data_IF_370734455393
#
_entry.id   IF_370734455393
#
_cell.length_a   1.000
_cell.length_b   1.000
_cell.length_c   1.000
_cell.angle_alpha   90.00
_cell.angle_beta   90.00
_cell.angle_gamma   90.00
#
_symmetry.space_group_name_H-M   'P 1'
#
loop_
_entity.id
_entity.type
_entity.pdbx_description
1 polymer ?
#
# COMPACT_ATOMS: atom_id res chain seq x y z
N UNK A 1 10.81 -4.18 12.79
CA UNK A 1 10.32 -3.56 13.68
C UNK A 1 8.40 -3.00 13.07
N UNK A 2 8.25 -2.74 14.40
CA UNK A 2 6.90 -2.31 14.03
C UNK A 2 6.60 -0.88 13.80
N UNK A 3 5.92 -0.51 12.72
CA UNK A 3 5.50 1.09 12.55
C UNK A 3 4.46 1.90 13.18
N UNK A 4 4.99 3.43 13.41
CA UNK A 4 4.06 3.85 14.12
C UNK A 4 2.55 4.63 14.03
N UNK A 5 2.13 4.36 15.20
CA UNK A 5 0.36 4.67 14.87
C UNK A 5 0.73 6.27 13.99
N UNK A 6 1.56 7.50 14.77
CA UNK A 6 1.58 8.44 14.30
C UNK A 6 1.78 8.32 12.39
N UNK A 7 2.57 7.41 12.13
CA UNK A 7 2.85 7.21 10.58
C UNK A 7 1.34 6.71 9.78
N UNK A 8 0.89 5.91 10.61
CA UNK A 8 -0.58 5.42 10.04
C UNK A 8 -1.63 6.37 10.06
N UNK A 9 -1.37 7.43 10.67
CA UNK A 9 -2.89 8.78 10.80
C UNK A 9 -2.22 9.03 9.92
N UNK A 10 -0.87 9.36 9.41
CA UNK A 10 -0.26 10.35 8.42
C UNK A 10 -0.75 10.08 7.29
N UNK A 11 -0.80 8.48 6.82
CA UNK A 11 -0.84 8.31 5.25
C UNK A 11 -2.26 8.39 5.72
N UNK A 12 -3.21 7.95 6.59
CA UNK A 12 -4.23 7.34 6.47
C UNK A 12 -5.16 8.69 5.87
N UNK A 13 -4.61 10.39 6.51
CA UNK A 13 -4.73 11.62 6.00
C UNK A 13 -4.31 12.15 4.66
N UNK A 14 -3.48 11.60 3.92
CA UNK A 14 -2.85 11.56 2.47
C UNK A 14 -3.75 10.85 1.52
N UNK A 15 -4.25 9.86 2.29
CA UNK A 15 -5.00 9.26 1.22
C UNK A 15 -6.58 9.48 1.46
N UNK A 16 -6.61 10.51 2.02
CA UNK A 16 -8.17 11.42 2.76
C UNK A 16 -9.15 11.37 1.51
N UNK A 17 -8.82 11.78 -0.15
CA UNK A 17 -9.39 12.13 -1.01
C UNK A 17 -9.83 10.71 -2.09
N UNK A 18 -9.21 9.63 -1.31
CA UNK A 18 -9.41 8.20 -2.28
C UNK A 18 -11.02 7.69 -1.13
N UNK A 19 -12.24 7.37 -1.47
CA UNK A 19 -12.65 6.70 -1.06
C UNK A 19 -12.53 4.61 -0.70
N UNK A 20 -12.97 4.97 0.14
CA UNK A 20 -12.76 2.49 0.57
C UNK A 20 -11.22 2.57 0.85
N UNK A 21 -10.80 2.97 1.27
CA UNK A 21 -9.62 2.75 2.05
C UNK A 21 -9.64 2.43 3.00
N UNK A 22 -9.15 1.45 3.51
CA UNK A 22 -9.20 1.09 4.43
C UNK A 22 -7.63 -0.06 5.34
N UNK A 23 -8.06 -0.52 6.27
CA UNK A 23 -6.28 -1.48 6.58
C UNK A 23 -6.69 -2.25 7.65
N UNK A 24 -5.62 -3.17 7.72
CA UNK A 24 -5.35 -4.31 8.74
C UNK A 24 -4.46 -4.10 9.55
N UNK A 25 -4.16 -4.35 11.17
CA UNK A 25 -3.37 -4.55 11.47
C UNK A 25 -2.17 -5.62 11.46
N UNK A 26 -1.38 -5.94 11.39
CA UNK A 26 -0.52 -7.24 11.23
C UNK A 26 0.63 -7.22 12.08
N UNK A 27 1.18 -8.27 12.79
CA UNK A 27 1.87 -7.85 13.61
C UNK A 27 2.80 -6.98 13.93
N UNK A 28 2.44 -5.67 14.06
CA UNK A 28 3.10 -4.36 13.80
C UNK A 28 3.00 -3.61 12.82
N UNK A 29 2.80 -4.05 11.75
CA UNK A 29 2.67 -3.57 10.45
C UNK A 29 1.47 -3.41 10.20
N UNK A 30 0.55 -2.72 9.16
CA UNK A 30 -0.47 -2.27 8.72
C UNK A 30 -0.26 -3.00 6.79
N UNK A 31 -1.30 -3.38 6.86
CA UNK A 31 -2.23 -3.84 5.14
C UNK A 31 -3.10 -2.92 4.90
N UNK A 32 -2.97 -2.40 3.61
CA UNK A 32 -3.97 -1.56 3.31
C UNK A 32 -4.99 -1.90 2.34
N UNK A 33 -6.32 -1.58 2.13
CA UNK A 33 -6.91 -2.20 0.91
C UNK A 33 -7.33 -0.97 0.54
N UNK A 34 -7.84 -0.94 -1.16
CA UNK A 34 -8.88 0.38 -1.78
C UNK A 34 -9.67 -0.66 -2.07
N UNK A 35 -10.96 -0.20 -1.91
CA UNK A 35 -11.96 -0.81 -2.51
C UNK A 35 -12.10 -2.15 -2.33
N UNK A 36 -11.35 -2.75 -1.31
CA UNK A 36 -11.35 -4.20 -1.23
C UNK A 36 -10.11 -5.22 -1.77
N UNK A 37 -9.24 -4.19 -2.36
CA UNK A 37 -7.81 -4.50 -3.04
C UNK A 37 -6.58 -4.66 -2.36
N UNK A 38 -5.82 -5.66 -1.59
CA UNK A 38 -4.64 -5.00 -1.17
C UNK A 38 -3.51 -4.11 -2.43
N UNK A 39 -3.22 -3.43 -2.35
CA UNK A 39 -2.47 -2.42 -2.78
C UNK A 39 -1.14 -1.77 -1.98
N UNK A 40 -1.11 -2.51 -0.85
CA UNK A 40 0.41 -1.90 -0.03
C UNK A 40 0.17 -2.01 1.29
N UNK A 41 1.08 -1.38 1.96
CA UNK A 41 0.88 -1.07 3.45
C UNK A 41 2.10 -0.46 3.83
N UNK A 42 2.11 -0.25 5.28
CA UNK A 42 3.61 0.19 5.44
C UNK A 42 4.31 -0.66 6.75
N UNK A 43 4.84 -0.56 6.26
CA UNK A 43 5.95 -1.77 6.68
C UNK A 43 7.51 -0.99 7.63
N UNK A 44 7.50 -0.83 8.85
CA UNK A 44 8.59 0.40 9.26
C UNK A 44 8.73 1.42 8.83
N UNK A 45 7.31 1.96 8.90
CA UNK A 45 7.46 3.47 8.68
C UNK A 45 7.80 3.89 7.43
N UNK A 46 7.87 2.90 6.43
CA UNK A 46 7.54 2.76 5.14
C UNK A 46 6.18 2.63 4.32
N UNK A 47 6.15 3.40 3.49
CA UNK A 47 4.56 3.39 3.08
C UNK A 47 4.81 2.71 1.88
N UNK A 48 4.78 1.30 1.29
CA UNK A 48 5.01 0.65 -0.33
C UNK A 48 4.07 0.21 -0.37
N UNK A 49 4.16 0.12 -2.09
CA UNK A 49 3.08 -0.51 -2.62
C UNK A 49 3.24 -1.27 -3.91
N UNK A 50 2.34 -2.21 -3.96
CA UNK A 50 2.35 -3.18 -5.30
C UNK A 50 3.70 -3.15 -6.37
N UNK A 51 4.00 -4.04 -7.03
CA UNK A 51 4.73 -3.00 -8.28
C UNK A 51 4.27 -3.45 -9.45
N UNK A 52 3.09 -3.06 -9.15
CA UNK A 52 2.09 -3.00 -10.56
C UNK A 52 2.92 -2.04 -11.90
N UNK A 53 2.15 -2.78 -13.14
CA UNK A 53 2.93 -2.24 -13.89
C UNK A 53 2.86 -0.37 -14.24
N UNK A 54 1.44 0.24 -13.67
CA UNK A 54 1.03 1.39 -13.36
C UNK A 54 2.01 1.98 -12.74
N UNK A 55 1.94 1.72 -11.47
CA UNK A 55 2.61 2.11 -10.04
C UNK A 55 4.03 2.46 -10.62
N UNK A 56 4.86 1.32 -11.59
CA UNK A 56 6.25 1.01 -11.56
C UNK A 56 6.16 2.44 -12.91
N UNK A 57 5.18 2.50 -14.17
CA UNK A 57 5.45 3.77 -15.10
C UNK A 57 5.41 5.04 -14.27
N UNK A 58 4.80 5.20 -13.16
CA UNK A 58 4.44 6.13 -12.49
C UNK A 58 5.81 6.90 -11.32
N UNK A 59 5.86 5.38 -11.04
CA UNK A 59 7.57 5.75 -10.39
C UNK A 59 8.31 5.19 -10.49
N UNK A 60 8.67 5.73 -12.09
CA UNK A 60 10.25 4.99 -12.93
C UNK A 60 11.63 4.34 -11.91
N UNK A 61 11.19 5.72 -10.99
CA UNK A 61 12.77 6.13 -10.04
C UNK A 61 12.27 5.63 -8.88
N UNK A 62 11.30 4.52 -8.44
CA UNK A 62 11.35 4.45 -7.24
C UNK A 62 12.09 2.85 -6.64
N UNK A 63 12.32 3.47 -5.88
CA UNK A 63 13.10 1.93 -4.92
C UNK A 63 12.34 1.29 -4.76
N UNK A 64 13.03 -0.17 -4.88
CA UNK A 64 12.80 -1.33 -4.15
C UNK A 64 12.74 -1.63 -3.00
N UNK A 65 11.80 -2.01 -2.35
CA UNK A 65 12.47 -2.56 -1.16
C UNK A 65 11.46 -3.89 -0.45
N UNK A 66 12.04 -4.42 0.38
CA UNK A 66 11.33 -5.44 0.49
C UNK A 66 10.82 -5.38 2.30
N UNK A 67 9.32 -5.41 1.98
CA UNK A 67 8.54 -5.22 3.35
C UNK A 67 9.09 -5.64 4.78
N UNK A 68 9.41 -7.39 4.50
CA UNK A 68 10.23 -7.86 5.79
C UNK A 68 10.71 -8.88 4.80
N UNK A 69 11.83 -9.87 5.38
CA UNK A 69 13.13 -10.26 4.35
C UNK A 69 12.77 -11.34 3.68
N UNK A 70 11.80 -12.38 3.78
CA UNK A 70 11.28 -13.08 3.07
C UNK A 70 9.96 -12.92 2.41
N UNK A 71 9.55 -11.52 1.96
CA UNK A 71 8.48 -11.39 0.97
C UNK A 71 9.14 -10.76 -0.18
N UNK A 72 8.26 -10.55 -1.47
CA UNK A 72 8.40 -9.90 -2.28
C UNK A 72 8.81 -8.32 -2.41
N UNK A 73 9.39 -8.27 -3.62
CA UNK A 73 10.11 -6.34 -3.34
C UNK A 73 8.46 -5.45 -3.84
N UNK A 74 8.31 -4.51 -3.21
CA UNK A 74 7.72 -3.70 -3.17
C UNK A 74 8.22 -2.34 -3.84
N UNK A 75 7.52 -1.19 -3.88
CA UNK A 75 8.09 -0.02 -4.30
C UNK A 75 7.72 0.67 -3.21
N UNK A 76 9.00 1.52 -3.21
CA UNK A 76 8.88 2.71 -2.04
C UNK A 76 8.22 4.07 -2.54
N UNK A 77 6.79 4.37 -2.43
CA UNK A 77 6.11 6.02 -2.37
C UNK A 77 6.76 6.83 -1.95
N UNK A 78 7.80 7.08 -2.47
CA UNK A 78 8.27 9.09 -1.43
C UNK A 78 7.58 10.31 -1.84
N UNK A 79 6.61 10.46 -2.38
CA UNK A 79 5.83 11.00 -2.79
C UNK A 79 4.20 11.55 -1.96
N UNK A 80 4.77 10.58 -0.34
CA UNK A 80 3.31 10.12 0.56
C UNK A 80 2.49 11.22 0.98
N UNK A 81 3.38 13.15 0.88
CA UNK A 81 2.40 14.26 0.83
C UNK A 81 2.21 14.97 -0.43
N UNK A 82 1.81 13.95 -1.56
CA UNK A 82 1.35 14.66 -2.73
C UNK A 82 0.01 13.71 -2.41
N UNK A 83 -1.24 14.41 -2.01
CA UNK A 83 -2.92 13.91 -1.94
C UNK A 83 -3.25 13.77 -3.90
N UNK A 84 -2.87 14.33 -4.40
CA UNK A 84 -3.87 13.96 -5.55
C UNK A 84 -2.54 12.88 -6.68
N UNK A 85 -1.28 12.95 -6.73
CA UNK A 85 -0.64 11.76 -6.88
C UNK A 85 -0.72 10.50 -6.50
N UNK A 86 -1.17 10.52 -5.07
CA UNK A 86 -2.10 9.31 -4.23
C UNK A 86 -2.87 8.51 -4.92
N UNK A 87 -4.13 9.78 -5.37
CA UNK A 87 -4.94 9.44 -5.88
C UNK A 87 -5.18 8.74 -7.25
N UNK A 88 -4.21 9.57 -8.00
CA UNK A 88 -3.70 8.81 -9.66
C UNK A 88 -3.29 7.07 -9.38
N UNK A 89 -2.23 7.94 -8.32
CA UNK A 89 -1.50 6.33 -8.43
C UNK A 89 -2.45 4.88 -7.79
N UNK A 90 -2.96 5.44 -6.96
CA UNK A 90 -4.04 4.06 -6.69
C UNK A 90 -5.07 3.91 -7.20
N UNK A 91 -5.69 4.72 -8.28
CA UNK A 91 -6.84 4.56 -9.57
C UNK A 91 -6.12 3.81 -10.48
N UNK A 92 -4.88 4.19 -10.95
CA UNK A 92 -4.56 3.51 -12.30
C UNK A 92 -3.98 1.77 -11.62
N UNK A 93 -3.33 1.65 -10.57
CA UNK A 93 -3.33 0.65 -9.80
C UNK A 93 -4.74 -0.36 -9.89
N UNK A 94 -5.50 0.23 -9.46
CA UNK A 94 -6.71 -0.47 -9.31
C UNK A 94 -7.08 -2.02 -10.15
N UNK A 95 -6.88 -1.36 -11.42
CA UNK A 95 -7.80 -2.12 -12.23
C UNK A 95 -6.38 -3.31 -12.77
N UNK A 96 -5.34 -2.99 -12.23
CA UNK A 96 -4.24 -4.04 -12.21
C UNK A 96 -4.00 -5.39 -10.86
N UNK A 97 -4.92 -4.68 -9.54
CA UNK A 97 -4.62 -5.94 -8.59
C UNK A 97 -5.76 -6.96 -8.30
N UNK A 98 -5.42 -7.85 -7.98
CA UNK A 98 -6.41 -8.73 -7.74
C UNK A 98 -7.17 -8.60 -6.65
N UNK A 99 -8.32 -9.16 -6.64
CA UNK A 99 -9.44 -9.36 -5.38
C UNK A 99 -8.54 -10.15 -4.37
N UNK A 100 -8.62 -9.95 -3.25
CA UNK A 100 -7.96 -11.10 -2.46
C UNK A 100 -8.41 -12.40 -2.43
N UNK A 101 -8.45 -13.45 -2.23
CA UNK A 101 -8.30 -14.61 -2.12
C UNK A 101 -9.63 -14.82 -1.33
N UNK A 102 -10.99 -15.48 -1.27
CA UNK A 102 -11.98 -15.78 -0.19
C UNK A 102 -10.62 -16.35 0.52
N UNK A 103 -11.06 -16.19 2.17
CA UNK A 103 -10.74 -16.92 3.14
C UNK A 103 -11.25 -18.16 3.30
N UNK A 104 -10.38 -19.37 3.19
CA UNK A 104 -10.77 -20.78 2.95
C UNK A 104 -11.06 -20.77 4.40
N UNK A 105 -12.29 -22.23 4.26
CA UNK A 105 -12.93 -22.19 5.32
C UNK A 105 -12.28 -23.47 5.79
N UNK A 106 -12.03 -23.73 7.17
CA UNK A 106 -10.97 -25.26 7.61
C UNK A 106 -12.16 -25.97 8.35
N UNK A 107 -11.71 -27.19 7.97
CA UNK A 107 -13.43 -28.07 8.50
C UNK A 107 -12.89 -29.00 8.85
#
# INVERSE_FOLDING_TARGET
MASSREYLQYILEQLSELEEISYRAMMGEYIFYYRGKIFGGIYDDRFLVKPTKSAADLMPDAPRELPYPTAKEMLLVEEVDDKMFLSVLLNAMYEELPFPKPKQKKF
#
